data_IF_151335908641
#
_entry.id   IF_151335908641
#
_cell.length_a   1.000
_cell.length_b   1.000
_cell.length_c   1.000
_cell.angle_alpha   90.00
_cell.angle_beta   90.00
_cell.angle_gamma   90.00
#
_symmetry.space_group_name_H-M   'P 1'
#
loop_
_entity.id
_entity.type
_entity.pdbx_description
1 polymer ?
#
# COMPACT_ATOMS: atom_id res chain seq x y z
N UNK A 1 29.01 4.60 -1.63
CA UNK A 1 28.85 3.66 -0.70
C UNK A 1 27.34 3.71 0.23
N UNK A 2 27.61 5.40 0.86
CA UNK A 2 26.76 5.46 2.02
C UNK A 2 25.52 5.70 1.25
N UNK A 3 25.26 6.19 -0.37
CA UNK A 3 23.75 6.76 -0.79
C UNK A 3 23.24 5.44 -1.15
N UNK A 4 23.97 4.37 -1.54
CA UNK A 4 23.38 2.87 -2.02
C UNK A 4 22.65 2.60 -0.68
N UNK A 5 23.32 2.42 0.32
CA UNK A 5 22.71 2.13 1.65
C UNK A 5 21.39 2.83 2.09
N UNK A 6 21.44 4.31 1.90
CA UNK A 6 20.35 4.85 2.17
C UNK A 6 19.15 5.07 1.68
N UNK A 7 18.90 4.82 0.25
CA UNK A 7 18.35 3.88 -1.08
C UNK A 7 17.65 2.96 -0.73
N UNK A 8 18.17 1.71 -0.20
CA UNK A 8 18.06 0.59 0.14
C UNK A 8 17.70 0.48 1.33
N UNK A 9 18.12 1.55 2.42
CA UNK A 9 16.87 1.22 4.10
C UNK A 9 15.68 2.09 3.55
N UNK A 10 15.33 3.54 2.58
CA UNK A 10 14.51 3.84 2.45
C UNK A 10 13.15 2.97 1.56
N UNK A 11 14.02 2.26 0.92
CA UNK A 11 12.97 1.27 0.18
C UNK A 11 12.45 0.15 0.87
N UNK A 12 13.16 -0.58 1.85
CA UNK A 12 13.03 -1.37 3.10
C UNK A 12 11.91 -0.90 3.96
N UNK A 13 11.73 0.41 4.55
CA UNK A 13 10.86 1.33 5.56
C UNK A 13 9.91 1.37 4.80
N UNK A 14 9.92 1.74 3.08
CA UNK A 14 8.79 2.02 2.43
C UNK A 14 8.03 0.59 2.25
N UNK A 15 8.93 -0.58 1.87
CA UNK A 15 7.78 -2.15 1.54
C UNK A 15 7.40 -2.28 2.95
N UNK A 16 7.73 -1.81 4.40
CA UNK A 16 7.41 -2.31 5.71
C UNK A 16 6.06 -1.54 5.97
N UNK A 17 6.40 -0.41 5.77
CA UNK A 17 5.36 0.72 6.36
C UNK A 17 3.64 -0.01 5.08
N UNK A 18 4.02 0.03 4.04
CA UNK A 18 3.23 -0.44 2.89
C UNK A 18 2.39 -1.96 3.35
N UNK A 19 3.33 -2.27 4.03
CA UNK A 19 3.09 -4.31 4.36
C UNK A 19 2.28 -4.04 5.71
N UNK A 20 2.67 -3.04 6.73
CA UNK A 20 1.68 -2.99 7.76
C UNK A 20 0.30 -2.46 7.76
N UNK A 21 0.13 -1.09 6.25
CA UNK A 21 -0.84 -0.53 6.16
C UNK A 21 -1.94 -1.41 5.60
N UNK A 22 -1.61 -2.34 4.66
CA UNK A 22 -2.63 -3.21 3.97
C UNK A 22 -2.87 -4.27 4.79
N UNK A 23 -2.37 -4.56 5.75
CA UNK A 23 -2.67 -5.53 6.75
C UNK A 23 -3.89 -5.09 7.55
N UNK A 24 -3.49 -3.75 8.03
CA UNK A 24 -4.25 -2.88 9.03
C UNK A 24 -5.83 -2.90 8.37
N UNK A 25 -6.00 -2.22 6.85
CA UNK A 25 -6.97 -1.95 6.36
C UNK A 25 -7.62 -3.45 6.04
N UNK A 26 -6.91 -4.51 5.97
CA UNK A 26 -8.01 -5.87 5.45
C UNK A 26 -8.77 -5.93 6.90
N UNK A 27 -7.63 -5.92 8.26
CA UNK A 27 -8.37 -6.05 9.36
C UNK A 27 -9.72 -5.06 9.32
N UNK A 28 -9.60 -3.90 9.38
CA UNK A 28 -10.65 -3.24 9.44
C UNK A 28 -11.88 -3.48 8.38
N UNK A 29 -11.74 -3.89 7.29
CA UNK A 29 -12.55 -4.28 6.16
C UNK A 29 -13.21 -5.25 6.88
N UNK A 30 -12.67 -6.30 7.35
CA UNK A 30 -12.93 -7.93 8.02
C UNK A 30 -14.13 -7.35 9.21
N UNK A 31 -13.72 -6.32 9.86
CA UNK A 31 -14.46 -5.86 11.28
C UNK A 31 -15.49 -5.45 10.45
N UNK A 32 -15.55 -4.62 9.54
CA UNK A 32 -17.01 -3.77 8.89
C UNK A 32 -17.77 -5.19 8.41
N UNK A 33 -17.41 -5.63 7.60
CA UNK A 33 -18.56 -7.24 6.66
C UNK A 33 -18.12 -8.63 7.91
N UNK A 34 -17.71 -8.05 9.39
CA UNK A 34 -18.22 -9.43 9.92
C UNK A 34 -17.87 -10.84 9.25
N UNK A 35 -16.91 -10.92 8.50
CA UNK A 35 -16.03 -11.77 8.71
C UNK A 35 -16.13 -12.74 7.49
N UNK A 36 -17.25 -12.21 6.34
CA UNK A 36 -18.14 -13.58 5.70
C UNK A 36 -16.99 -13.79 4.57
N UNK A 37 -16.86 -14.76 4.56
CA UNK A 37 -15.80 -16.01 3.69
C UNK A 37 -15.79 -15.37 2.28
N UNK A 38 -17.42 -14.61 1.69
CA UNK A 38 -17.42 -14.05 0.53
C UNK A 38 -16.62 -12.88 0.29
N UNK A 39 -16.24 -11.80 1.36
CA UNK A 39 -15.82 -10.53 1.85
C UNK A 39 -14.26 -10.89 1.75
N UNK A 40 -13.98 -12.09 2.64
CA UNK A 40 -12.50 -12.18 2.22
C UNK A 40 -12.00 -12.86 0.76
N UNK A 41 -12.70 -13.53 0.29
CA UNK A 41 -12.48 -13.69 -0.94
C UNK A 41 -12.40 -12.64 -1.87
N UNK A 42 -13.06 -11.45 -1.92
CA UNK A 42 -13.09 -9.82 -2.69
C UNK A 42 -11.97 -9.35 -1.97
N UNK A 43 -11.91 -9.55 -0.81
CA UNK A 43 -10.82 -8.61 0.24
C UNK A 43 -9.29 -9.09 -0.88
N UNK A 44 -9.23 -10.37 -0.67
CA UNK A 44 -8.10 -10.75 -0.94
C UNK A 44 -7.57 -10.78 -2.74
N UNK A 45 -8.56 -11.19 -3.47
CA UNK A 45 -9.02 -10.80 -4.72
C UNK A 45 -8.36 -9.79 -4.78
N UNK A 46 -8.87 -8.41 -4.55
CA UNK A 46 -8.61 -7.09 -4.92
C UNK A 46 -7.56 -6.64 -4.08
N UNK A 47 -6.89 -6.94 -3.22
CA UNK A 47 -5.39 -7.23 -2.84
C UNK A 47 -4.27 -7.86 -4.09
N UNK A 48 -4.38 -8.45 -3.98
CA UNK A 48 -3.70 -9.36 -4.94
C UNK A 48 -3.70 -8.78 -6.27
N UNK A 49 -4.86 -8.62 -6.83
CA UNK A 49 -4.63 -7.52 -8.30
C UNK A 49 -4.11 -6.56 -8.20
N UNK A 50 -4.18 -5.55 -7.01
CA UNK A 50 -3.60 -4.33 -7.38
C UNK A 50 -1.99 -4.77 -7.07
N UNK A 51 -2.04 -5.58 -6.33
CA UNK A 51 -0.35 -6.20 -5.86
C UNK A 51 0.59 -6.70 -7.37
N UNK A 52 0.15 -7.12 -8.10
CA UNK A 52 0.18 -7.61 -9.49
C UNK A 52 -0.02 -6.52 -10.15
N UNK A 53 -1.22 -5.99 -10.57
CA UNK A 53 -1.03 -4.90 -11.33
C UNK A 53 0.02 -3.49 -11.16
N UNK A 54 0.24 -3.39 -9.92
CA UNK A 54 1.26 -2.38 -9.49
C UNK A 54 2.86 -2.76 -9.91
N UNK A 55 3.08 -4.14 -9.44
CA UNK A 55 4.31 -4.73 -9.63
C UNK A 55 4.20 -4.60 -11.70
N UNK A 56 3.66 -5.33 -12.18
CA UNK A 56 3.65 -5.03 -13.85
C UNK A 56 4.18 -3.62 -14.22
N UNK A 57 3.17 -2.83 -13.58
CA UNK A 57 3.84 -1.11 -14.34
C UNK A 57 4.63 -0.41 -13.97
N UNK A 58 4.65 -0.36 -12.85
CA UNK A 58 5.90 -0.03 -11.92
C UNK A 58 7.37 -0.68 -12.22
N UNK A 59 7.28 -2.31 -12.68
CA UNK A 59 8.48 -2.58 -13.06
C UNK A 59 9.05 -2.48 -14.62
N UNK A 60 8.00 -2.43 -15.22
CA UNK A 60 8.47 -1.76 -16.63
C UNK A 60 8.52 -0.29 -16.75
N UNK A 61 7.88 1.06 -15.90
CA UNK A 61 7.82 2.38 -15.75
C UNK A 61 9.58 2.29 -15.34
N UNK A 62 10.33 1.39 -14.33
CA UNK A 62 11.22 2.05 -13.35
C UNK A 62 12.37 2.46 -14.38
N UNK A 63 12.05 1.92 -15.66
CA UNK A 63 13.81 2.20 -16.63
C UNK A 63 13.67 3.52 -17.29
N UNK A 64 12.44 4.41 -17.27
CA UNK A 64 11.83 5.33 -17.42
C UNK A 64 12.40 6.93 -16.05
N UNK A 65 12.46 5.84 -15.02
CA UNK A 65 12.57 7.11 -14.28
C UNK A 65 14.13 7.75 -13.70
N UNK A 66 14.49 8.94 -14.18
CA UNK A 66 15.33 9.86 -13.92
C UNK A 66 16.35 9.88 -12.84
N UNK A 67 15.35 9.54 -11.51
CA UNK A 67 15.98 9.60 -10.50
C UNK A 67 15.03 9.09 -9.38
N UNK A 68 16.33 7.97 -8.83
CA UNK A 68 15.30 6.61 -7.93
C UNK A 68 15.02 7.46 -6.57
N UNK A 69 16.21 8.45 -6.10
CA UNK A 69 15.72 9.13 -4.87
C UNK A 69 14.81 9.81 -4.68
N UNK A 70 14.31 10.75 -5.61
CA UNK A 70 13.48 11.51 -5.64
C UNK A 70 11.66 11.05 -5.54
N UNK A 71 11.82 9.76 -6.52
CA UNK A 71 10.79 8.96 -6.97
C UNK A 71 10.65 8.10 -4.90
N UNK A 72 11.21 7.32 -4.75
CA UNK A 72 11.25 7.14 -3.40
C UNK A 72 10.70 8.33 -2.36
N UNK A 73 10.92 8.89 -2.30
CA UNK A 73 10.60 10.08 -1.88
C UNK A 73 9.07 10.79 -1.88
N UNK A 74 8.65 10.88 -3.39
CA UNK A 74 7.02 11.13 -3.47
C UNK A 74 6.50 10.10 -3.11
N UNK A 75 6.82 8.54 -3.19
CA UNK A 75 6.08 7.63 -2.60
C UNK A 75 6.01 7.65 -1.20
N UNK A 76 7.13 7.88 -0.65
CA UNK A 76 6.88 7.48 0.97
C UNK A 76 6.10 9.01 1.13
N UNK A 77 6.30 10.20 0.63
CA UNK A 77 5.16 11.05 1.10
C UNK A 77 3.53 11.19 0.46
N UNK A 78 3.45 9.87 -0.40
CA UNK A 78 2.27 9.68 -1.21
C UNK A 78 1.52 8.57 0.18
N UNK A 79 2.36 7.56 0.43
CA UNK A 79 1.94 6.62 1.17
C UNK A 79 0.97 7.02 2.58
N UNK A 80 1.89 8.40 3.55
CA UNK A 80 1.72 9.02 4.75
C UNK A 80 0.33 9.61 4.60
N UNK A 81 -0.09 10.04 2.89
CA UNK A 81 -1.24 10.55 2.96
C UNK A 81 -2.16 9.77 2.71
N UNK A 82 -2.10 8.71 2.23
CA UNK A 82 -2.85 7.38 1.69
C UNK A 82 -3.47 6.21 2.56
N UNK A 83 -2.40 6.39 3.51
CA UNK A 83 -2.93 5.29 4.41
C UNK A 83 -3.93 5.50 5.51
N UNK A 84 -3.72 7.04 6.07
CA UNK A 84 -4.54 7.84 6.95
C UNK A 84 -6.03 8.36 6.47
N UNK A 85 -5.95 8.18 4.93
CA UNK A 85 -6.94 8.81 4.08
C UNK A 85 -7.95 7.16 4.30
N UNK A 86 -6.81 6.21 3.40
CA UNK A 86 -7.83 4.44 3.56
C UNK A 86 -8.46 4.65 4.82
N UNK A 87 -7.84 4.61 6.15
CA UNK A 87 -8.52 4.52 7.65
C UNK A 87 -9.94 4.97 7.26
N UNK A 88 -9.61 6.33 7.33
CA UNK A 88 -10.62 7.41 7.47
C UNK A 88 -12.25 7.30 6.71
N UNK A 89 -11.52 6.28 5.46
CA UNK A 89 -13.12 6.31 4.50
C UNK A 89 -13.32 4.75 4.83
N UNK A 90 -12.77 3.56 5.69
CA UNK A 90 -13.37 2.76 5.55
C UNK A 90 -14.16 2.66 7.25
N UNK A 91 -13.64 3.68 8.32
CA UNK A 91 -14.16 4.06 9.28
C UNK A 91 -15.23 4.70 8.47
N UNK A 92 -15.69 5.59 7.91
CA UNK A 92 -16.94 5.84 7.35
C UNK A 92 -17.66 5.37 7.09
N UNK A 93 -17.38 4.38 6.36
CA UNK A 93 -18.25 3.20 5.44
C UNK A 93 -18.63 2.57 7.08
N UNK A 94 -17.97 1.63 8.39
CA UNK A 94 -18.64 1.63 8.80
C UNK A 94 -19.47 2.20 10.07
N UNK A 95 -19.02 3.48 10.30
CA UNK A 95 -20.53 4.35 11.01
C UNK A 95 -21.93 4.63 10.30
N UNK A 96 -21.66 4.35 9.08
CA UNK A 96 -22.88 4.01 8.34
C UNK A 96 -23.46 2.66 8.17
N UNK A 97 -22.65 1.72 7.86
CA UNK A 97 -23.64 -0.08 7.69
C UNK A 97 -23.65 -0.26 9.70
#
# INVERSE_FOLDING_TARGET
MKTMLKLKASAFILGLTSMIGQIIIIRELLVVFYGNELSLGIIFASWLFWVSFGSLVLGRLVDFIPSREKFLSYIQLAISIVLPLNIFFIRFIKSIL
#
